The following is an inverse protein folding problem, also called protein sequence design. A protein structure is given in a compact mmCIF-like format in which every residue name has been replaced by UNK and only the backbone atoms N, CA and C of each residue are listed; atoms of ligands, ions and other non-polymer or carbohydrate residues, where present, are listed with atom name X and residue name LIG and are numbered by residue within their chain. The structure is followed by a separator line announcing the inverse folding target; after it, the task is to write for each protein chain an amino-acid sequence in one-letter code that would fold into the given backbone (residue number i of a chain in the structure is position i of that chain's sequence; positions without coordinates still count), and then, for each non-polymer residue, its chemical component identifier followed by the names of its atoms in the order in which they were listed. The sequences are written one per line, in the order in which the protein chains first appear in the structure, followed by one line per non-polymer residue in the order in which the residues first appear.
data_IF_733247796882
#
_entry.id   IF_733247796882
#
_cell.length_a   1.000
_cell.length_b   1.000
_cell.length_c   1.000
_cell.angle_alpha   90.00
_cell.angle_beta   90.00
_cell.angle_gamma   90.00
#
_symmetry.space_group_name_H-M   'P 1'
#
loop_
_entity.id
_entity.type
_entity.pdbx_description
1 polymer ?
#
# COMPACT_ATOMS: atom_id res chain seq x y z
N UNK A 1 -9.62 38.88 10.34
CA UNK A 1 -9.00 39.05 8.76
C UNK A 1 -8.11 37.43 8.59
N UNK A 2 -7.00 37.97 9.53
CA UNK A 2 -6.31 37.47 9.47
C UNK A 2 -6.11 35.54 9.98
N UNK A 3 -7.07 35.71 11.01
CA UNK A 3 -7.26 34.41 11.84
C UNK A 3 -8.02 33.29 11.18
N UNK A 4 -8.57 33.80 10.26
CA UNK A 4 -9.62 33.00 9.28
C UNK A 4 -9.01 32.45 8.32
N UNK A 5 -7.51 33.29 7.70
CA UNK A 5 -6.95 32.23 6.82
C UNK A 5 -6.26 31.45 7.11
N UNK A 6 -5.29 31.29 8.57
CA UNK A 6 -4.88 30.43 9.51
C UNK A 6 -6.06 29.13 9.31
N UNK A 7 -7.13 29.23 10.11
CA UNK A 7 -8.06 27.81 10.24
C UNK A 7 -8.49 27.99 8.33
N UNK A 8 -8.33 28.08 7.60
CA UNK A 8 -8.44 27.62 6.20
C UNK A 8 -7.24 27.06 6.05
N UNK A 9 -6.26 27.04 6.26
CA UNK A 9 -4.91 26.73 6.22
C UNK A 9 -4.67 25.17 6.53
N UNK A 10 -5.10 25.40 7.70
CA UNK A 10 -5.09 24.17 8.26
C UNK A 10 -5.90 22.65 7.51
N UNK A 11 -7.51 22.67 7.48
CA UNK A 11 -8.29 22.58 6.69
C UNK A 11 -7.55 22.11 5.16
N UNK A 12 -7.29 22.59 4.86
CA UNK A 12 -6.54 22.39 3.61
C UNK A 12 -5.43 21.06 3.25
N UNK A 13 -4.93 21.01 4.38
CA UNK A 13 -3.85 20.09 4.92
C UNK A 13 -4.37 18.73 5.01
N UNK A 14 -6.11 18.92 5.75
CA UNK A 14 -6.60 17.84 5.98
C UNK A 14 -7.06 16.48 5.13
N UNK A 15 -7.54 17.29 4.18
CA UNK A 15 -7.87 16.67 2.62
C UNK A 15 -6.89 15.90 1.92
N UNK A 16 -5.68 16.05 2.65
CA UNK A 16 -4.34 15.32 2.08
C UNK A 16 -3.91 13.93 2.50
N UNK A 17 -5.04 13.67 3.19
CA UNK A 17 -5.37 12.80 3.70
C UNK A 17 -6.55 11.69 3.76
N UNK A 18 -7.08 11.51 2.85
CA UNK A 18 -7.90 10.65 2.76
C UNK A 18 -7.43 9.66 2.12
N UNK A 19 -7.77 8.30 2.41
CA UNK A 19 -8.25 6.50 1.87
C UNK A 19 -7.88 6.61 0.49
N UNK A 20 -6.94 7.14 -0.51
CA UNK A 20 -7.39 7.26 -1.58
C UNK A 20 -7.92 5.90 -2.32
N UNK A 21 -9.12 6.15 -3.80
CA UNK A 21 -9.98 5.04 -3.87
C UNK A 21 -9.48 3.57 -3.89
N UNK A 22 -10.83 3.14 -3.98
CA UNK A 22 -10.02 1.42 -3.65
C UNK A 22 -9.83 1.03 -4.80
N UNK A 23 -8.11 0.85 -5.03
CA UNK A 23 -7.34 0.51 -6.47
C UNK A 23 -7.73 -0.20 -6.76
N UNK A 24 -8.28 -0.27 -8.12
CA UNK A 24 -8.51 -1.76 -9.17
C UNK A 24 -7.86 -2.80 -8.30
N UNK A 25 -8.68 -3.68 -8.19
CA UNK A 25 -8.58 -4.79 -7.03
C UNK A 25 -6.86 -5.37 -7.54
N UNK A 26 -6.05 -5.58 -6.94
CA UNK A 26 -4.60 -5.77 -6.78
C UNK A 26 -5.03 -7.28 -7.34
N UNK A 27 -4.25 -7.94 -8.77
CA UNK A 27 -3.78 -8.81 -8.83
C UNK A 27 -3.83 -10.00 -7.62
N UNK A 28 -4.59 -11.21 -7.87
CA UNK A 28 -4.00 -12.69 -7.01
C UNK A 28 -2.65 -12.89 -6.64
N UNK A 29 -2.48 -13.42 -5.37
CA UNK A 29 -0.60 -13.24 -5.07
C UNK A 29 -0.47 -14.50 -5.43
N UNK A 30 -0.25 -14.86 -6.96
CA UNK A 30 0.22 -16.21 -7.21
C UNK A 30 1.63 -16.19 -7.84
N UNK A 31 2.60 -17.59 -8.08
CA UNK A 31 3.72 -17.38 -8.64
C UNK A 31 3.54 -17.00 -9.68
N UNK A 32 3.11 -17.04 -10.40
CA UNK A 32 3.13 -16.03 -12.29
C UNK A 32 2.70 -14.26 -11.46
N UNK A 33 1.98 -14.01 -10.93
CA UNK A 33 1.58 -12.37 -10.67
C UNK A 33 3.07 -12.38 -9.87
N UNK A 34 3.51 -12.63 -9.02
CA UNK A 34 4.93 -12.03 -8.36
C UNK A 34 6.15 -12.01 -9.49
N UNK A 35 5.75 -12.59 -10.80
CA UNK A 35 7.18 -12.58 -11.80
C UNK A 35 7.50 -10.99 -11.72
N UNK A 36 8.05 -10.31 -12.30
CA UNK A 36 8.79 -8.98 -12.30
C UNK A 36 8.18 -8.23 -13.56
N UNK A 37 7.74 -9.20 -14.49
CA UNK A 37 7.29 -8.56 -15.89
C UNK A 37 5.62 -9.01 -15.68
N UNK A 38 5.05 -9.56 -14.77
CA UNK A 38 3.29 -9.16 -14.11
C UNK A 38 3.10 -7.82 -13.17
N UNK A 39 4.17 -8.11 -12.27
CA UNK A 39 4.25 -7.02 -11.15
C UNK A 39 4.47 -5.42 -12.49
N UNK A 40 5.48 -5.40 -13.55
CA UNK A 40 5.67 -4.55 -14.42
C UNK A 40 4.35 -3.85 -14.89
N UNK A 41 3.20 -4.55 -14.90
CA UNK A 41 2.01 -3.95 -15.60
C UNK A 41 0.99 -3.40 -15.05
N UNK A 42 1.45 -3.01 -13.76
CA UNK A 42 0.67 -2.65 -12.77
C UNK A 42 0.82 -0.90 -12.56
N UNK A 43 0.41 -0.32 -13.47
CA UNK A 43 0.32 1.10 -13.83
C UNK A 43 0.87 1.78 -12.82
N UNK A 44 -0.04 1.79 -11.51
CA UNK A 44 0.02 2.52 -10.25
C UNK A 44 0.89 2.40 -9.65
N UNK A 45 1.56 3.27 -9.29
CA UNK A 45 3.57 3.12 -8.57
C UNK A 45 2.77 2.45 -7.09
N UNK A 46 2.24 3.43 -6.33
CA UNK A 46 1.59 2.45 -4.91
C UNK A 46 1.49 1.52 -4.77
N UNK A 47 0.09 0.99 -5.58
CA UNK A 47 -0.49 -0.41 -5.74
C UNK A 47 1.13 -1.43 -6.18
N UNK A 48 1.30 -0.74 -7.42
CA UNK A 48 2.95 -2.21 -7.48
C UNK A 48 3.54 -2.02 -6.37
N UNK A 49 3.95 -1.38 -5.58
CA UNK A 49 5.14 -1.27 -4.13
C UNK A 49 4.51 -1.91 -3.34
N UNK A 50 2.81 -1.98 -3.00
CA UNK A 50 2.20 -2.57 -2.20
C UNK A 50 1.87 -4.00 -2.71
N UNK A 51 1.97 -4.20 -4.26
CA UNK A 51 1.34 -5.70 -4.57
C UNK A 51 2.84 -6.31 -4.60
N UNK A 52 4.05 -5.50 -4.56
CA UNK A 52 5.79 -6.11 -3.96
C UNK A 52 5.86 -6.90 -2.76
N UNK A 53 5.58 -6.09 -1.94
CA UNK A 53 5.24 -6.41 -0.30
C UNK A 53 4.83 -7.77 -0.35
N UNK A 54 3.65 -7.39 -0.99
CA UNK A 54 2.95 -9.03 -0.88
C UNK A 54 3.82 -10.14 -1.33
N UNK A 55 3.91 -10.34 -2.27
CA UNK A 55 4.64 -10.82 -2.76
C UNK A 55 5.95 -11.78 -2.35
N UNK A 56 7.21 -10.67 -1.65
CA UNK A 56 7.85 -10.80 -0.97
C UNK A 56 7.40 -11.76 0.58
N UNK A 57 6.27 -11.29 1.01
CA UNK A 57 6.18 -11.59 2.36
C UNK A 57 5.39 -13.75 1.83
N UNK A 58 4.88 -13.73 0.84
CA UNK A 58 4.10 -15.11 0.38
C UNK A 58 5.35 -16.16 0.71
N UNK A 59 6.36 -15.70 0.81
CA UNK A 59 7.42 -17.23 0.46
C UNK A 59 8.47 -16.68 2.06
N UNK A 60 8.26 -16.09 2.84
CA UNK A 60 9.37 -15.66 3.47
C UNK A 60 8.83 -16.07 4.91
N UNK A 61 7.57 -16.36 5.56
CA UNK A 61 7.28 -16.71 6.53
C UNK A 61 7.58 -17.95 6.68
N UNK A 62 8.52 -17.67 7.86
CA UNK A 62 9.26 -18.40 8.82
C UNK A 62 8.57 -18.59 10.46
N UNK A 63 7.56 -19.35 10.64
CA UNK A 63 7.08 -19.29 11.92
C UNK A 63 8.44 -19.90 12.76
N UNK A 64 8.50 -18.93 14.27
CA UNK A 64 9.38 -19.28 15.01
C UNK A 64 8.86 -20.45 16.10
N UNK A 65 10.25 -20.99 16.77
CA UNK A 65 9.79 -22.16 17.32
C UNK A 65 9.01 -22.20 18.32
N UNK A 66 8.10 -22.87 19.03
CA UNK A 66 6.91 -22.70 19.58
C UNK A 66 7.72 -22.60 21.27
N UNK A 67 7.68 -21.22 21.49
CA UNK A 67 8.23 -21.31 23.63
C UNK A 67 7.28 -22.11 24.04
N UNK A 68 7.72 -22.96 24.81
CA UNK A 68 7.32 -23.79 25.98
C UNK A 68 7.76 -22.65 27.49
N UNK A 69 6.88 -22.84 27.95
CA UNK A 69 6.77 -21.91 29.26
C UNK A 69 6.71 -23.15 30.40
#
# INVERSE_FOLDING_TARGET
MRQSIILFAVLVQLVACTPGDPADSLPPVTVENCEPAAIAKIKDRTARSQFTDLCVRRNTFHPSPKREW
#
